data_IF_260128581769
#
_entry.id   IF_260128581769
#
_cell.length_a   1.000
_cell.length_b   1.000
_cell.length_c   1.000
_cell.angle_alpha   90.00
_cell.angle_beta   90.00
_cell.angle_gamma   90.00
#
_symmetry.space_group_name_H-M   'P 1'
#
loop_
_entity.id
_entity.type
_entity.pdbx_description
1 polymer ?
#
# COMPACT_ATOMS: atom_id res chain seq x y z
N UNK A 1 9.92 -4.33 -23.34
CA UNK A 1 10.90 -4.03 -24.22
C UNK A 1 11.51 -2.47 -23.68
N UNK A 2 12.66 -2.59 -23.37
CA UNK A 2 12.94 -0.49 -22.65
C UNK A 2 12.69 0.04 -24.29
N UNK A 3 12.26 1.43 -24.37
CA UNK A 3 12.23 1.94 -25.57
C UNK A 3 11.87 3.67 -25.12
N UNK A 4 12.44 4.37 -25.85
CA UNK A 4 12.61 5.88 -25.79
C UNK A 4 11.46 6.77 -25.08
N UNK A 5 10.64 6.04 -26.23
CA UNK A 5 9.39 6.79 -26.15
C UNK A 5 8.04 6.40 -26.06
N UNK A 6 7.12 6.80 -25.48
CA UNK A 6 5.65 5.86 -25.35
C UNK A 6 4.45 7.28 -26.06
N UNK A 7 3.43 6.69 -27.00
CA UNK A 7 2.47 7.46 -27.52
C UNK A 7 0.96 6.89 -26.90
N UNK A 8 0.20 7.83 -27.09
CA UNK A 8 -1.05 7.71 -26.13
C UNK A 8 -1.80 6.25 -26.78
N UNK A 9 -2.42 5.73 -25.93
CA UNK A 9 -3.02 4.55 -25.67
C UNK A 9 -2.16 3.00 -25.46
N UNK A 10 -0.43 3.32 -25.22
CA UNK A 10 -0.21 2.81 -25.06
C UNK A 10 0.53 2.45 -22.85
N UNK A 11 0.54 1.32 -23.01
CA UNK A 11 0.23 0.64 -21.36
C UNK A 11 1.89 0.59 -20.87
N UNK A 12 2.50 1.47 -20.36
CA UNK A 12 3.83 1.32 -19.83
C UNK A 12 4.27 1.45 -18.34
N UNK A 13 5.61 1.05 -17.97
CA UNK A 13 5.61 1.57 -17.00
C UNK A 13 7.16 1.98 -16.99
N UNK A 14 7.20 3.21 -15.88
CA UNK A 14 8.36 3.74 -16.19
C UNK A 14 8.77 4.16 -14.59
N UNK A 15 10.48 4.65 -14.49
CA UNK A 15 10.71 4.63 -13.42
C UNK A 15 11.48 5.96 -13.57
N UNK A 16 11.69 6.66 -11.80
CA UNK A 16 12.90 8.22 -12.05
C UNK A 16 11.68 9.15 -11.04
N UNK A 17 10.64 8.69 -10.50
CA UNK A 17 9.73 9.53 -9.54
C UNK A 17 8.97 8.83 -8.32
N UNK A 18 10.07 9.16 -7.19
CA UNK A 18 10.04 8.25 -6.13
C UNK A 18 8.38 8.24 -5.20
N UNK A 19 7.38 9.43 -6.03
CA UNK A 19 6.36 9.66 -5.28
C UNK A 19 5.06 9.44 -6.08
N UNK A 20 5.20 8.40 -6.51
CA UNK A 20 3.37 8.37 -7.28
C UNK A 20 2.69 7.03 -6.45
N UNK A 21 1.28 7.22 -6.75
CA UNK A 21 0.35 6.49 -6.00
C UNK A 21 -0.84 6.28 -7.47
N UNK A 22 -1.17 5.22 -6.63
CA UNK A 22 -2.52 4.68 -7.78
C UNK A 22 -3.67 5.86 -8.19
N UNK A 23 -3.68 5.97 -9.00
CA UNK A 23 -5.02 7.10 -9.21
C UNK A 23 -4.45 8.61 -9.31
N UNK A 24 -3.41 8.55 -9.26
CA UNK A 24 -2.55 9.66 -9.23
C UNK A 24 -2.59 10.27 -11.18
N UNK A 25 -2.53 10.82 -11.56
CA UNK A 25 -2.08 11.45 -12.70
C UNK A 25 -0.40 12.06 -13.07
N UNK A 26 0.44 11.80 -13.78
CA UNK A 26 1.86 12.21 -14.30
C UNK A 26 1.15 12.98 -15.17
N UNK A 27 1.58 14.93 -15.46
CA UNK A 27 1.46 15.33 -16.54
C UNK A 27 2.43 16.52 -17.16
N UNK A 28 2.52 17.46 -17.27
CA UNK A 28 3.21 17.95 -18.06
C UNK A 28 3.90 19.33 -16.67
N UNK A 29 5.16 19.42 -16.55
CA UNK A 29 5.49 20.00 -15.44
C UNK A 29 5.34 22.02 -15.86
N UNK A 30 5.03 22.20 -17.19
CA UNK A 30 4.84 23.64 -17.37
C UNK A 30 3.10 23.77 -17.44
N UNK A 31 2.73 23.16 -18.26
CA UNK A 31 1.34 23.20 -18.26
C UNK A 31 0.44 22.01 -17.42
N UNK A 32 0.43 21.48 -16.32
CA UNK A 32 -0.29 20.57 -15.55
C UNK A 32 -1.36 20.32 -15.71
N UNK A 33 -2.25 18.94 -16.21
CA UNK A 33 -3.58 18.83 -16.14
C UNK A 33 -3.88 17.34 -16.09
N UNK A 34 -4.44 17.56 -14.21
CA UNK A 34 -4.46 16.58 -13.96
C UNK A 34 -6.18 15.58 -14.44
N UNK A 35 -5.94 14.75 -14.62
CA UNK A 35 -7.32 13.70 -14.90
C UNK A 35 -7.84 13.73 -13.66
N UNK A 36 -9.80 13.52 -13.78
CA UNK A 36 -10.63 13.20 -13.02
C UNK A 36 -10.27 11.88 -11.72
N UNK A 37 -9.94 12.57 -10.60
CA UNK A 37 -9.68 11.62 -9.46
C UNK A 37 -10.51 10.20 -9.54
N UNK A 38 -10.02 8.82 -9.37
CA UNK A 38 -10.66 7.16 -9.35
C UNK A 38 -11.34 7.86 -7.69
N UNK A 39 -12.52 7.51 -8.07
CA UNK A 39 -13.04 7.53 -6.12
C UNK A 39 -12.74 6.00 -5.53
N UNK A 40 -12.00 5.68 -4.87
CA UNK A 40 -11.84 4.06 -4.15
C UNK A 40 -12.66 4.20 -3.05
N UNK A 41 -13.33 3.46 -3.08
CA UNK A 41 -14.46 2.81 -2.06
C UNK A 41 -13.91 2.92 -0.65
N UNK A 42 -14.32 2.97 0.35
CA UNK A 42 -14.21 2.50 1.40
C UNK A 42 -14.16 1.43 2.19
N UNK A 43 -13.47 1.06 3.12
CA UNK A 43 -13.23 -0.69 3.39
C UNK A 43 -14.86 -0.65 4.36
N UNK A 44 -15.09 -1.71 3.96
CA UNK A 44 -16.51 -2.37 4.68
C UNK A 44 -16.46 -2.67 6.54
N UNK A 45 -15.20 -3.35 6.36
CA UNK A 45 -14.99 -3.83 7.51
C UNK A 45 -14.06 -3.77 7.88
N UNK A 46 -13.64 -3.99 9.32
CA UNK A 46 -12.55 -3.50 10.25
C UNK A 46 -12.41 -4.35 11.02
N UNK A 47 -10.53 -4.95 11.31
CA UNK A 47 -10.32 -5.75 12.18
C UNK A 47 -9.00 -5.79 12.94
N UNK A 48 -8.84 -5.96 13.72
CA UNK A 48 -7.85 -5.86 14.94
C UNK A 48 -6.37 -7.23 14.59
N UNK A 49 -4.91 -7.15 13.85
CA UNK A 49 -4.26 -7.52 13.65
C UNK A 49 -3.18 -7.53 14.85
N UNK A 50 -2.83 -8.48 15.41
CA UNK A 50 -2.05 -8.39 16.23
C UNK A 50 -0.91 -9.40 16.59
N UNK A 51 0.35 -9.63 17.05
CA UNK A 51 1.44 -10.48 17.26
C UNK A 51 0.79 -11.45 18.42
N UNK A 52 0.97 -12.82 18.17
CA UNK A 52 0.67 -13.94 19.08
C UNK A 52 1.64 -14.03 19.94
N UNK A 53 0.68 -13.49 21.43
CA UNK A 53 1.66 -13.60 22.91
C UNK A 53 1.46 -14.77 23.57
N UNK A 54 0.50 -15.78 22.77
CA UNK A 54 0.14 -16.93 23.74
C UNK A 54 1.39 -17.98 24.36
N UNK A 55 1.09 -18.84 25.28
CA UNK A 55 2.22 -20.30 24.98
C UNK A 55 2.64 -21.20 23.68
N UNK A 56 2.02 -20.83 22.73
CA UNK A 56 2.43 -21.66 21.22
C UNK A 56 3.25 -20.34 20.80
N UNK A 57 3.10 -19.06 21.04
CA UNK A 57 4.27 -18.30 20.06
C UNK A 57 5.55 -18.94 19.78
N UNK A 58 6.03 -18.49 18.73
CA UNK A 58 6.89 -19.33 18.13
C UNK A 58 7.15 -20.87 17.90
N UNK A 59 6.09 -21.32 18.15
CA UNK A 59 6.33 -22.83 17.79
C UNK A 59 6.29 -23.13 16.53
N UNK A 60 5.66 -22.23 15.40
CA UNK A 60 4.67 -22.45 14.43
C UNK A 60 4.88 -20.44 14.10
N UNK A 61 5.60 -20.58 12.73
CA UNK A 61 5.48 -19.91 12.10
C UNK A 61 7.10 -18.61 12.08
N UNK A 62 7.98 -18.03 10.97
CA UNK A 62 8.78 -17.75 10.73
C UNK A 62 8.94 -16.13 11.52
N UNK A 63 7.81 -15.48 10.71
CA UNK A 63 7.37 -14.06 10.91
C UNK A 63 6.72 -13.46 11.58
N UNK A 64 7.02 -13.87 13.39
CA UNK A 64 6.22 -13.66 14.03
C UNK A 64 6.27 -12.31 15.28
N UNK A 65 7.14 -11.33 14.75
CA UNK A 65 7.17 -10.33 15.88
C UNK A 65 6.31 -8.99 15.22
N UNK A 66 6.37 -8.00 15.88
CA UNK A 66 5.38 -6.77 15.68
C UNK A 66 6.08 -6.26 13.95
N UNK A 67 7.55 -6.15 14.30
CA UNK A 67 7.81 -5.58 13.25
C UNK A 67 7.46 -6.05 11.67
N UNK A 68 7.78 -7.11 11.88
CA UNK A 68 7.27 -8.30 10.30
C UNK A 68 6.00 -7.97 10.15
N UNK A 69 5.20 -7.86 11.27
CA UNK A 69 3.66 -7.81 10.60
C UNK A 69 3.16 -6.24 10.72
N UNK A 70 4.10 -5.27 11.12
CA UNK A 70 3.87 -4.08 9.98
C UNK A 70 4.25 -3.85 9.19
N UNK A 71 5.51 -4.18 8.94
CA UNK A 71 6.47 -4.26 7.43
C UNK A 71 5.45 -5.32 6.21
N UNK A 72 4.72 -5.94 6.65
CA UNK A 72 3.72 -7.17 5.78
C UNK A 72 2.80 -6.00 5.17
N UNK A 73 1.94 -5.13 6.61
CA UNK A 73 0.63 -4.46 6.22
C UNK A 73 1.08 -3.38 5.41
N UNK A 74 1.98 -2.08 6.35
CA UNK A 74 2.31 -1.21 5.06
C UNK A 74 2.51 -1.62 3.69
N UNK A 75 3.62 -2.80 3.21
CA UNK A 75 3.85 -2.95 2.27
C UNK A 75 2.21 -3.68 1.49
N UNK A 76 1.29 -3.93 1.64
CA UNK A 76 0.00 -4.56 0.93
C UNK A 76 -0.55 -3.25 1.06
N UNK A 77 -0.71 -2.21 1.78
CA UNK A 77 -1.20 -1.14 1.41
C UNK A 77 -0.32 -0.02 0.45
N UNK A 78 0.61 -0.22 -0.18
CA UNK A 78 1.37 0.43 -1.81
C UNK A 78 0.32 -0.31 -2.67
N UNK A 79 0.46 -1.63 -2.68
CA UNK A 79 -0.56 -2.12 -3.79
C UNK A 79 -2.33 -2.18 -3.75
N UNK A 80 -2.38 -1.86 -2.17
CA UNK A 80 -3.97 -2.29 -2.66
C UNK A 80 -5.07 -1.03 -1.67
N UNK A 81 -5.17 -0.87 -2.87
CA UNK A 81 -5.42 1.14 -2.28
C UNK A 81 -6.93 1.45 -2.03
N UNK A 82 -7.58 0.46 -1.55
CA UNK A 82 -8.91 -0.08 -0.79
C UNK A 82 -8.30 -0.53 0.96
N UNK A 83 -7.27 -0.74 1.24
CA UNK A 83 -6.83 -1.40 2.75
C UNK A 83 -6.45 0.16 3.50
N UNK A 84 -6.69 -0.04 4.69
CA UNK A 84 -6.42 1.34 5.38
C UNK A 84 -5.46 0.75 6.68
N UNK A 85 -4.78 0.93 7.13
CA UNK A 85 -3.55 0.16 8.23
C UNK A 85 -3.31 1.46 8.97
N UNK A 86 -3.71 0.94 10.37
CA UNK A 86 -4.24 2.32 11.63
C UNK A 86 -3.03 1.79 12.95
N UNK A 87 -2.24 2.17 13.46
CA UNK A 87 -1.40 1.96 14.74
C UNK A 87 -2.35 2.02 15.47
N UNK A 88 -1.74 1.09 16.92
CA UNK A 88 -3.47 1.35 17.88
C UNK A 88 -2.61 1.65 18.91
N UNK A 89 -3.07 1.75 19.81
CA UNK A 89 -2.62 2.56 21.79
C UNK A 89 -1.78 1.14 21.80
N UNK A 90 -1.35 0.34 21.23
CA UNK A 90 -0.29 -1.03 21.63
C UNK A 90 0.40 -1.36 20.31
N UNK A 91 1.60 -0.96 20.60
CA UNK A 91 3.26 -1.60 19.96
C UNK A 91 3.29 -2.77 19.23
N UNK A 92 2.06 -3.69 19.50
CA UNK A 92 1.79 -5.22 19.15
C UNK A 92 0.78 -5.59 18.29
N UNK A 93 -0.39 -3.98 18.13
CA UNK A 93 -1.80 -4.31 17.33
C UNK A 93 -1.74 -3.23 16.09
N UNK A 94 -2.62 -3.54 15.29
CA UNK A 94 -2.76 -2.77 13.93
C UNK A 94 -4.34 -2.68 14.00
N UNK A 95 -4.92 -1.76 13.42
CA UNK A 95 -6.31 -2.08 13.00
C UNK A 95 -6.42 -2.07 11.42
N UNK A 96 -6.79 -3.00 11.11
CA UNK A 96 -7.18 -2.82 9.26
C UNK A 96 -7.90 -3.07 8.75
N UNK A 97 -8.44 -2.18 7.97
CA UNK A 97 -10.04 -1.97 7.25
C UNK A 97 -9.70 -2.13 5.85
#
# INVERSE_FOLDING_TARGET
>A
VETDEAEMGDIIAFAGIDDINIGETVADAENPEALPSISIDEPTLSMVFSVNNSPFAGREGEFVTSRHLRDRLFREVETNVSMKVEETDSADAFKVS
#
